data_IF_045646622943
#
_entry.id   IF_045646622943
#
_cell.length_a   1.000
_cell.length_b   1.000
_cell.length_c   1.000
_cell.angle_alpha   90.00
_cell.angle_beta   90.00
_cell.angle_gamma   90.00
#
_symmetry.space_group_name_H-M   'P 1'
#
loop_
_entity.id
_entity.type
_entity.pdbx_description
1 polymer ?
#
# COMPACT_ATOMS: atom_id res chain seq x y z
N UNK A 1 9.85 -10.21 5.15
CA UNK A 1 8.85 -9.30 4.53
C UNK A 1 8.11 -10.13 3.49
N UNK A 2 7.07 -9.99 3.80
CA UNK A 2 5.87 -10.23 2.59
C UNK A 2 5.83 -9.56 0.98
N UNK A 3 5.24 -10.28 -0.07
CA UNK A 3 5.77 -9.78 -1.13
C UNK A 3 4.33 -9.65 -1.60
N UNK A 4 2.92 -8.82 -2.05
CA UNK A 4 1.93 -8.73 -3.11
C UNK A 4 2.03 -8.00 -4.07
N UNK A 5 1.19 -7.88 -5.07
CA UNK A 5 0.76 -7.09 -6.04
C UNK A 5 -1.10 -6.72 -6.10
N UNK A 6 -1.02 -5.79 -6.62
CA UNK A 6 -2.51 -5.19 -6.82
C UNK A 6 -3.01 -5.81 -8.28
N UNK A 7 -4.25 -6.28 -8.36
CA UNK A 7 -4.99 -6.61 -9.50
C UNK A 7 -5.37 -5.38 -10.44
N UNK A 8 -5.15 -3.79 -9.73
CA UNK A 8 -5.45 -2.72 -10.75
C UNK A 8 -4.40 -2.90 -12.35
N UNK A 9 -3.10 -3.52 -11.37
CA UNK A 9 -2.64 -3.79 -13.07
C UNK A 9 -2.34 -4.80 -13.90
N UNK A 10 -3.96 -5.98 -13.78
CA UNK A 10 -4.10 -6.84 -14.38
C UNK A 10 -6.14 -6.10 -13.86
N UNK A 11 -6.04 -5.48 -15.30
CA UNK A 11 -7.84 -5.24 -15.23
C UNK A 11 -8.81 -6.44 -16.04
N UNK A 12 -9.97 -6.42 -15.63
CA UNK A 12 -10.72 -7.51 -15.73
C UNK A 12 -10.16 -8.90 -16.07
N UNK A 13 -9.10 -9.45 -15.33
CA UNK A 13 -8.36 -10.89 -15.01
C UNK A 13 -9.45 -11.49 -14.38
N UNK A 14 -9.52 -12.82 -14.52
CA UNK A 14 -10.58 -13.46 -14.18
C UNK A 14 -9.21 -14.25 -12.65
N UNK A 15 -10.20 -14.28 -11.69
CA UNK A 15 -9.39 -14.71 -9.95
C UNK A 15 -8.07 -15.92 -10.55
N UNK A 16 -8.48 -16.99 -10.80
CA UNK A 16 -7.63 -17.95 -11.03
C UNK A 16 -6.72 -17.78 -11.71
N UNK A 17 -6.30 -16.41 -13.08
CA UNK A 17 -5.55 -16.04 -13.18
C UNK A 17 -4.69 -15.26 -12.77
N UNK A 18 -4.66 -14.29 -11.55
CA UNK A 18 -4.06 -13.88 -10.96
C UNK A 18 -3.82 -14.33 -9.44
N UNK A 19 -4.69 -15.33 -9.36
CA UNK A 19 -3.84 -15.91 -8.17
C UNK A 19 -2.66 -17.14 -8.92
N UNK A 20 -2.75 -17.83 -9.87
CA UNK A 20 -1.61 -18.64 -10.84
C UNK A 20 -0.51 -17.68 -11.02
N UNK A 21 -0.51 -16.42 -11.27
CA UNK A 21 0.33 -15.43 -11.72
C UNK A 21 0.98 -14.90 -10.06
N UNK A 22 0.48 -14.62 -9.24
CA UNK A 22 0.84 -14.99 -7.83
C UNK A 22 1.60 -15.94 -7.65
N UNK A 23 1.15 -17.15 -7.52
CA UNK A 23 1.84 -17.88 -7.10
C UNK A 23 2.91 -18.43 -8.29
N UNK A 24 3.20 -18.17 -9.25
CA UNK A 24 4.03 -18.53 -10.33
C UNK A 24 5.66 -17.49 -10.53
N UNK A 25 5.33 -16.39 -9.71
CA UNK A 25 6.08 -15.57 -9.74
C UNK A 25 6.44 -15.51 -8.07
N UNK A 26 6.30 -15.80 -6.86
CA UNK A 26 6.53 -16.13 -6.12
C UNK A 26 5.67 -15.10 -5.10
N UNK A 27 4.80 -13.96 -5.43
CA UNK A 27 4.24 -13.33 -4.24
C UNK A 27 2.99 -14.49 -3.42
N UNK A 28 3.29 -14.05 -1.91
CA UNK A 28 2.55 -14.31 -1.46
C UNK A 28 1.03 -14.09 -1.14
N UNK A 29 0.74 -12.71 -1.71
CA UNK A 29 -0.24 -12.30 -1.79
C UNK A 29 -1.17 -11.48 -2.57
N UNK A 30 -2.64 -11.21 -2.94
CA UNK A 30 -2.66 -10.31 -4.07
C UNK A 30 -3.96 -9.18 -3.06
N UNK A 31 -3.61 -7.80 -3.47
CA UNK A 31 -4.67 -6.74 -3.25
C UNK A 31 -5.28 -6.95 -4.33
N UNK A 32 -7.02 -7.24 -4.26
CA UNK A 32 -7.94 -7.25 -5.18
C UNK A 32 -8.79 -5.89 -5.14
N UNK A 33 -8.34 -5.32 -6.29
CA UNK A 33 -9.57 -4.22 -6.76
C UNK A 33 -11.13 -4.28 -6.92
N UNK A 34 -11.51 -3.64 -5.91
CA UNK A 34 -13.19 -4.14 -5.97
C UNK A 34 -13.91 -2.65 -6.39
N UNK A 35 -13.91 -3.30 -7.86
CA UNK A 35 -14.96 -2.30 -8.91
C UNK A 35 -15.58 -2.88 -9.84
N UNK A 36 -16.98 -2.38 -10.11
CA UNK A 36 -17.75 -3.49 -11.27
C UNK A 36 -17.68 -3.44 -12.15
N UNK A 37 -16.60 -3.53 -12.38
CA UNK A 37 -15.23 -3.41 -13.52
C UNK A 37 -14.61 -4.59 -13.93
N UNK A 38 -14.52 -5.56 -12.19
CA UNK A 38 -13.76 -6.79 -11.77
C UNK A 38 -14.20 -7.65 -11.58
N UNK A 39 -13.83 -9.10 -11.34
CA UNK A 39 -14.58 -9.84 -11.10
C UNK A 39 -14.99 -9.97 -10.12
N UNK A 40 -14.40 -9.43 -8.76
CA UNK A 40 -14.69 -9.19 -7.70
C UNK A 40 -15.20 -7.63 -7.12
N UNK A 41 -16.56 -7.54 -6.62
CA UNK A 41 -16.97 -6.08 -6.12
C UNK A 41 -18.05 -6.24 -5.54
N UNK A 42 -18.56 -5.61 -4.85
CA UNK A 42 -19.47 -5.67 -3.37
C UNK A 42 -20.79 -6.01 -3.61
N UNK A 43 -20.99 -6.42 -5.12
CA UNK A 43 -22.39 -6.81 -5.61
C UNK A 43 -22.42 -8.49 -5.83
N UNK A 44 -20.88 -8.81 -5.95
CA UNK A 44 -20.77 -10.49 -6.89
C UNK A 44 -21.23 -11.52 -5.60
N UNK A 45 -21.72 -12.38 -6.03
CA UNK A 45 -22.91 -13.64 -5.36
C UNK A 45 -22.10 -13.83 -4.22
N UNK A 46 -22.36 -13.94 -2.91
CA UNK A 46 -21.69 -15.01 -1.94
C UNK A 46 -21.24 -16.35 -2.35
N UNK A 47 -21.42 -16.88 -3.36
CA UNK A 47 -21.22 -18.49 -3.50
C UNK A 47 -20.27 -18.14 -4.62
N UNK A 48 -19.80 -17.08 -5.62
CA UNK A 48 -19.11 -16.81 -6.42
C UNK A 48 -18.24 -16.06 -5.24
N UNK A 49 -18.04 -15.65 -4.21
CA UNK A 49 -17.17 -15.02 -3.28
C UNK A 49 -16.27 -16.07 -2.53
N UNK A 50 -17.31 -17.33 -2.63
CA UNK A 50 -16.53 -18.21 -1.86
C UNK A 50 -15.42 -19.39 -2.65
N UNK A 51 -15.85 -19.18 -3.86
CA UNK A 51 -15.61 -20.36 -4.69
C UNK A 51 -14.43 -18.94 -5.44
N UNK A 52 -13.75 -17.70 -5.57
CA UNK A 52 -12.55 -17.02 -5.25
C UNK A 52 -11.90 -17.09 -4.21
N UNK A 53 -12.24 -17.15 -3.23
CA UNK A 53 -11.64 -17.42 -1.99
C UNK A 53 -10.74 -19.12 -1.84
N UNK A 54 -11.75 -19.63 -2.37
CA UNK A 54 -10.96 -21.30 -2.24
C UNK A 54 -10.00 -21.20 -3.90
N UNK A 55 -10.16 -20.64 -4.74
CA UNK A 55 -9.21 -20.78 -5.58
C UNK A 55 -7.84 -19.80 -5.23
N UNK A 56 -7.56 -18.61 -4.44
CA UNK A 56 -6.75 -18.23 -3.96
C UNK A 56 -6.04 -19.26 -2.99
N UNK A 57 -6.55 -19.78 -1.24
CA UNK A 57 -5.89 -20.21 -0.78
C UNK A 57 -5.25 -21.89 -1.68
N UNK A 58 -6.24 -22.45 -2.73
CA UNK A 58 -5.92 -23.14 -3.42
C UNK A 58 -4.06 -23.21 -4.61
N UNK A 59 -4.23 -22.33 -4.64
CA UNK A 59 -2.78 -21.02 -5.23
C UNK A 59 -2.15 -21.03 -4.24
N UNK A 60 -2.56 -21.06 -2.93
CA UNK A 60 -1.19 -20.59 -1.93
C UNK A 60 -1.35 -19.28 -1.68
N UNK A 61 -2.22 -18.52 -1.98
CA UNK A 61 -2.11 -16.79 -1.93
C UNK A 61 -3.08 -16.83 -1.27
N UNK A 62 -2.84 -15.24 -0.34
CA UNK A 62 -3.58 -14.53 0.18
C UNK A 62 -4.24 -13.77 -0.07
N UNK A 63 -5.34 -12.73 0.41
CA UNK A 63 -6.10 -11.70 -0.15
C UNK A 63 -5.43 -10.88 1.23
N UNK A 64 -4.43 -10.08 0.50
CA UNK A 64 -4.12 -8.81 1.52
C UNK A 64 -4.96 -7.90 1.80
N UNK A 65 -5.87 -7.40 0.86
CA UNK A 65 -7.14 -6.11 1.17
C UNK A 65 -7.90 -6.16 -0.09
N UNK A 66 -9.03 -5.55 0.05
CA UNK A 66 -9.54 -5.66 -0.80
C UNK A 66 -10.03 -3.66 -0.89
N UNK A 67 -9.10 -3.17 -2.32
CA UNK A 67 -8.91 -2.24 -2.45
C UNK A 67 -10.39 -1.30 -3.10
N UNK A 68 -10.91 -0.57 -2.25
CA UNK A 68 -12.64 0.27 -2.58
C UNK A 68 -12.51 1.38 -3.19
N UNK A 69 -13.50 2.40 -3.47
CA UNK A 69 -13.31 3.41 -4.12
C UNK A 69 -14.22 4.53 -3.01
N UNK A 70 -14.55 4.06 -2.19
CA UNK A 70 -15.68 4.87 -1.27
C UNK A 70 -14.18 6.23 -0.65
N UNK A 71 -14.85 7.07 -0.64
CA UNK A 71 -14.36 8.28 -0.28
C UNK A 71 -14.76 9.11 1.18
N UNK A 72 -13.83 9.10 2.21
CA UNK A 72 -14.21 8.82 3.68
C UNK A 72 -14.19 10.44 3.69
N UNK A 73 -13.58 11.36 2.97
CA UNK A 73 -13.70 12.50 3.09
C UNK A 73 -14.08 13.76 2.22
N UNK A 74 -14.64 13.04 1.58
CA UNK A 74 -15.43 13.76 0.62
C UNK A 74 -17.17 14.25 1.48
N UNK A 75 -17.38 15.52 0.34
CA UNK A 75 -18.68 16.15 1.41
C UNK A 75 -20.15 15.38 0.63
N UNK A 76 -20.95 15.55 1.35
CA UNK A 76 -22.37 15.04 1.41
C UNK A 76 -22.65 13.91 2.20
N UNK A 77 -23.71 13.31 2.17
CA UNK A 77 -24.61 12.41 3.30
C UNK A 77 -23.63 11.02 3.98
N UNK A 78 -23.08 10.73 5.06
CA UNK A 78 -22.83 9.79 5.82
C UNK A 78 -23.36 8.39 5.48
N UNK A 79 -25.11 8.28 4.87
CA UNK A 79 -25.57 7.49 5.12
C UNK A 79 -25.85 6.44 4.05
N UNK A 80 -25.05 6.79 2.44
CA UNK A 80 -24.88 6.54 1.46
C UNK A 80 -22.64 5.54 1.52
N UNK A 81 -22.12 6.56 2.05
CA UNK A 81 -20.70 6.41 2.48
C UNK A 81 -20.82 4.76 3.35
N UNK A 82 -21.31 5.22 4.44
CA UNK A 82 -21.64 3.99 5.34
C UNK A 82 -21.70 2.75 5.63
N UNK A 83 -22.91 2.95 4.17
CA UNK A 83 -23.74 1.68 3.25
C UNK A 83 -22.81 0.87 2.16
N UNK A 84 -21.74 1.59 1.50
CA UNK A 84 -20.48 1.52 0.73
C UNK A 84 -19.91 0.87 1.65
N UNK A 85 -19.21 1.11 2.54
CA UNK A 85 -17.95 0.69 3.47
C UNK A 85 -18.45 -0.77 4.29
N UNK A 86 -20.15 -0.73 4.47
CA UNK A 86 -20.57 -1.83 4.60
C UNK A 86 -20.18 -3.50 4.09
N UNK A 87 -20.50 -2.87 2.35
CA UNK A 87 -20.70 -3.65 1.67
C UNK A 87 -19.16 -4.11 1.33
N UNK A 88 -18.24 -2.91 1.29
CA UNK A 88 -16.56 -3.55 1.20
C UNK A 88 -16.30 -4.51 2.33
N UNK A 89 -16.36 -3.98 3.44
CA UNK A 89 -16.37 -4.66 4.39
C UNK A 89 -16.74 -6.31 4.53
N UNK A 90 -18.13 -6.76 4.04
CA UNK A 90 -18.34 -8.15 3.54
C UNK A 90 -18.02 -8.46 2.88
N UNK A 91 -17.94 -7.85 1.67
CA UNK A 91 -16.76 -8.82 0.45
C UNK A 91 -15.56 -8.97 1.20
N UNK A 92 -14.54 -8.05 1.91
CA UNK A 92 -13.25 -8.37 2.36
C UNK A 92 -13.82 -9.52 3.51
N UNK A 93 -14.18 -9.50 4.27
CA UNK A 93 -14.79 -11.24 5.52
C UNK A 93 -14.87 -12.44 4.69
N UNK A 94 -15.87 -12.04 3.80
CA UNK A 94 -16.23 -13.32 2.19
C UNK A 94 -14.82 -13.97 1.89
N UNK A 95 -13.91 -13.27 1.82
CA UNK A 95 -12.37 -13.64 0.93
C UNK A 95 -11.66 -13.59 2.12
N UNK A 96 -11.67 -13.31 3.31
CA UNK A 96 -10.78 -13.49 4.34
C UNK A 96 -9.61 -12.50 4.50
N UNK A 97 -9.63 -11.69 3.88
CA UNK A 97 -8.77 -10.20 3.68
C UNK A 97 -8.95 -9.18 4.80
N UNK A 98 -7.97 -9.05 5.62
CA UNK A 98 -7.81 -8.17 6.98
C UNK A 98 -8.20 -7.15 6.70
N UNK A 99 -8.00 -6.32 5.40
CA UNK A 99 -8.09 -5.38 4.85
C UNK A 99 -8.83 -4.40 4.08
N UNK A 100 -9.38 -3.57 4.26
CA UNK A 100 -10.13 -2.50 2.96
C UNK A 100 -9.79 -1.40 3.00
N UNK A 101 -8.99 -0.89 1.82
CA UNK A 101 -8.84 0.39 1.75
C UNK A 101 -9.78 1.29 1.06
N UNK A 102 -10.09 2.71 1.36
CA UNK A 102 -10.55 3.70 1.29
C UNK A 102 -10.03 5.03 1.05
N UNK A 103 -9.97 6.07 0.01
CA UNK A 103 -9.76 7.14 -0.37
C UNK A 103 -9.74 8.12 0.96
N UNK A 104 -9.51 9.31 0.99
CA UNK A 104 -10.21 10.83 1.60
C UNK A 104 -11.14 10.94 0.50
N UNK A 105 -10.71 11.28 -0.73
CA UNK A 105 -11.98 12.09 -1.49
C UNK A 105 -12.44 13.50 -1.37
N UNK A 106 -11.66 14.28 -0.30
CA UNK A 106 -11.70 15.81 0.30
C UNK A 106 -11.30 16.70 -0.71
N UNK A 107 -10.92 16.53 -1.99
CA UNK A 107 -10.44 17.39 -2.65
C UNK A 107 -11.91 18.81 -2.32
N UNK A 108 -11.41 19.68 -2.88
CA UNK A 108 -12.14 21.10 -2.49
C UNK A 108 -12.65 21.70 -1.22
N UNK A 109 -12.42 20.83 -0.23
CA UNK A 109 -13.18 21.38 0.72
C UNK A 109 -11.92 21.75 1.73
N UNK A 110 -12.75 22.85 2.67
CA UNK A 110 -11.50 22.94 3.70
C UNK A 110 -10.41 21.84 4.11
N UNK A 111 -9.50 21.51 5.16
CA UNK A 111 -8.84 20.35 5.09
C UNK A 111 -9.47 20.21 6.76
N UNK A 112 -10.14 21.04 7.46
CA UNK A 112 -11.06 20.72 8.88
C UNK A 112 -11.87 20.24 8.72
N UNK A 113 -12.52 20.79 7.10
CA UNK A 113 -13.80 20.35 6.96
C UNK A 113 -14.02 18.44 6.52
N UNK A 114 -13.08 18.19 5.34
CA UNK A 114 -12.04 17.18 5.45
C UNK A 114 -11.88 16.21 6.34
N UNK A 115 -10.66 16.37 7.30
CA UNK A 115 -10.49 15.65 8.45
C UNK A 115 -12.19 15.28 9.30
N UNK A 116 -13.15 16.39 9.32
CA UNK A 116 -14.21 16.11 10.15
C UNK A 116 -14.71 15.06 9.65
N UNK A 117 -15.35 14.80 8.68
CA UNK A 117 -16.30 13.76 7.30
C UNK A 117 -15.44 12.55 7.79
N UNK A 118 -14.13 12.09 7.48
CA UNK A 118 -12.88 11.02 7.54
C UNK A 118 -12.84 10.40 8.94
N UNK A 119 -12.95 11.50 10.17
CA UNK A 119 -13.31 10.90 11.38
C UNK A 119 -14.39 10.67 11.25
N UNK A 120 -15.50 11.15 11.21
CA UNK A 120 -16.94 11.08 11.75
C UNK A 120 -17.13 9.61 11.22
N UNK A 121 -17.06 9.02 9.67
CA UNK A 121 -17.35 8.25 9.03
C UNK A 121 -16.81 7.02 9.45
N UNK A 122 -15.44 7.22 9.82
CA UNK A 122 -14.09 5.83 9.90
C UNK A 122 -14.78 5.75 11.48
N UNK A 123 -14.57 6.62 12.33
CA UNK A 123 -15.41 6.24 13.64
C UNK A 123 -16.92 5.54 13.50
N UNK A 124 -17.78 5.51 12.92
CA UNK A 124 -18.77 5.09 12.44
C UNK A 124 -19.30 4.05 12.18
N UNK A 125 -18.19 3.61 11.47
CA UNK A 125 -17.65 2.16 10.29
C UNK A 125 -16.39 1.36 11.40
N UNK A 126 -15.47 1.53 11.97
CA UNK A 126 -14.87 0.93 12.53
C UNK A 126 -15.51 0.01 13.28
N UNK A 127 -16.55 -0.48 13.81
CA UNK A 127 -16.82 -1.18 14.95
C UNK A 127 -17.18 -2.17 14.07
N UNK A 128 -17.83 -2.21 13.02
CA UNK A 128 -18.50 -2.97 12.21
C UNK A 128 -17.37 -3.57 11.48
N UNK A 129 -16.39 -3.05 11.03
CA UNK A 129 -15.09 -3.52 10.44
C UNK A 129 -14.31 -4.94 11.15
N UNK A 130 -13.79 -4.01 12.44
CA UNK A 130 -13.27 -4.79 13.71
C UNK A 130 -14.33 -6.43 13.93
N UNK A 131 -15.63 -6.30 13.76
CA UNK A 131 -16.20 -7.18 13.91
C UNK A 131 -16.28 -8.48 13.09
N UNK A 132 -16.16 -7.56 12.06
CA UNK A 132 -15.87 -8.70 11.00
C UNK A 132 -14.03 -9.23 10.73
N UNK A 133 -13.44 -8.74 11.60
CA UNK A 133 -11.89 -9.34 11.24
C UNK A 133 -11.31 -8.03 10.40
N UNK A 134 -11.94 -7.12 9.52
CA UNK A 134 -11.13 -6.35 9.23
C UNK A 134 -10.84 -4.95 9.55
N UNK A 135 -9.59 -4.46 8.84
CA UNK A 135 -9.23 -3.32 9.32
C UNK A 135 -9.82 -2.19 8.35
N UNK A 136 -9.79 -1.15 8.34
CA UNK A 136 -10.49 0.02 7.06
C UNK A 136 -9.35 0.97 7.31
N UNK A 137 -8.69 0.89 5.99
CA UNK A 137 -7.00 1.70 6.18
C UNK A 137 -7.45 3.09 5.06
N UNK A 138 -7.26 3.90 5.38
CA UNK A 138 -7.16 5.13 4.64
C UNK A 138 -6.09 5.59 4.20
N UNK A 139 -5.87 5.05 2.99
CA UNK A 139 -4.77 5.52 1.88
C UNK A 139 -4.35 7.26 1.80
N UNK A 140 -2.87 7.35 1.99
CA UNK A 140 -2.04 8.54 1.77
C UNK A 140 -2.64 9.07 0.38
N UNK A 141 -3.65 9.40 0.01
CA UNK A 141 -3.98 9.90 -1.23
C UNK A 141 -5.02 11.33 -1.48
N UNK A 142 -5.54 11.88 -2.57
CA UNK A 142 -6.02 12.91 -2.50
C UNK A 142 -6.05 13.96 -1.35
N UNK A 143 -6.53 14.59 -0.75
CA UNK A 143 -6.70 16.11 0.28
C UNK A 143 -5.77 15.62 1.73
N UNK A 144 -5.72 13.53 1.51
CA UNK A 144 -4.66 13.83 2.66
C UNK A 144 -3.28 12.91 1.87
N UNK A 145 -2.45 13.19 1.05
CA UNK A 145 -1.21 12.57 0.56
C UNK A 145 -0.46 12.42 1.28
N UNK A 146 -0.23 13.33 2.87
CA UNK A 146 0.86 12.77 3.10
C UNK A 146 0.36 12.09 4.66
N UNK A 147 1.71 11.36 5.41
CA UNK A 147 1.71 10.59 6.59
C UNK A 147 1.21 11.28 7.44
N UNK A 148 1.76 12.57 7.37
CA UNK A 148 1.17 13.22 9.06
C UNK A 148 -0.38 13.63 8.62
N UNK A 149 -0.92 14.23 7.40
CA UNK A 149 -2.76 14.46 7.12
C UNK A 149 -3.26 13.38 7.51
N UNK A 150 -2.58 11.78 6.98
CA UNK A 150 -3.20 10.46 7.19
C UNK A 150 -3.86 10.46 8.49
N UNK A 151 -2.37 10.51 9.72
CA UNK A 151 -1.89 9.97 10.82
C UNK A 151 -3.22 11.27 11.90
N UNK A 152 -3.26 12.37 11.27
CA UNK A 152 -4.04 13.90 12.24
C UNK A 152 -5.38 13.09 11.59
N UNK A 153 -6.15 12.37 11.12
CA UNK A 153 -7.60 11.40 11.10
C UNK A 153 -7.24 10.20 12.17
N UNK A 154 -6.35 9.39 11.54
CA UNK A 154 -6.60 8.39 12.62
C UNK A 154 -6.69 8.47 14.16
N UNK A 155 -5.56 9.53 14.40
CA UNK A 155 -5.38 9.56 16.08
C UNK A 155 -6.82 10.28 16.69
N UNK A 156 -7.76 11.03 15.72
CA UNK A 156 -8.73 11.59 16.33
C UNK A 156 -9.67 10.72 15.73
N UNK A 157 -9.67 9.43 15.50
CA UNK A 157 -10.42 8.04 15.16
C UNK A 157 -10.61 7.07 15.89
N UNK A 158 -8.97 7.05 16.46
CA UNK A 158 -8.76 6.25 17.85
C UNK A 158 -9.49 5.07 18.27
N UNK A 159 -9.37 4.39 16.78
CA UNK A 159 -10.40 3.00 16.74
C UNK A 159 -9.61 1.81 16.53
N UNK A 160 -9.19 0.71 16.49
CA UNK A 160 -8.26 -0.58 16.02
C UNK A 160 -8.76 -0.95 14.69
N UNK A 161 -10.08 -0.65 14.50
CA UNK A 161 -10.91 -1.14 13.51
C UNK A 161 -10.18 -0.06 12.11
N UNK A 162 -9.36 0.97 11.91
CA UNK A 162 -9.15 1.92 11.29
C UNK A 162 -7.68 2.16 11.00
N UNK A 163 -7.05 2.50 10.26
CA UNK A 163 -5.53 2.22 10.09
C UNK A 163 -4.99 3.06 8.58
N UNK A 164 -3.79 2.74 8.30
CA UNK A 164 -3.33 3.86 7.30
C UNK A 164 -2.48 2.22 6.39
N UNK A 165 -3.35 3.16 4.67
CA UNK A 165 -2.42 2.44 3.88
C UNK A 165 -1.36 3.23 3.68
N UNK A 166 0.27 2.95 3.30
CA UNK A 166 1.13 3.91 2.70
C UNK A 166 1.20 3.59 1.42
N UNK A 167 0.33 4.84 0.68
CA UNK A 167 1.10 4.79 -0.62
C UNK A 167 2.15 5.77 -0.68
N UNK A 168 3.85 5.05 -1.10
CA UNK A 168 5.00 5.70 -1.48
C UNK A 168 4.75 6.72 -2.18
N UNK A 169 3.56 6.54 -3.74
CA UNK A 169 4.09 7.75 -4.99
C UNK A 169 3.31 8.67 -4.07
N UNK A 170 2.32 8.71 -3.71
CA UNK A 170 1.67 10.13 -3.11
C UNK A 170 2.43 10.89 -2.05
N UNK A 171 2.97 10.35 -1.15
CA UNK A 171 3.89 10.86 -0.08
C UNK A 171 5.05 11.46 -0.75
N UNK A 172 5.38 10.69 -1.77
CA UNK A 172 6.57 11.57 -2.44
C UNK A 172 6.55 12.81 -3.20
N UNK A 173 5.20 12.23 -3.99
CA UNK A 173 4.92 13.41 -4.70
C UNK A 173 4.02 15.24 -3.58
N UNK A 174 3.68 14.60 -2.61
CA UNK A 174 3.85 15.74 -1.80
C UNK A 174 5.34 16.28 -1.01
N UNK A 175 6.53 15.79 -1.43
CA UNK A 175 7.36 15.98 -0.86
C UNK A 175 7.98 16.03 0.45
N UNK A 176 7.12 14.95 0.77
CA UNK A 176 7.76 14.24 2.05
C UNK A 176 8.38 13.22 2.51
N UNK A 177 9.66 12.97 2.47
CA UNK A 177 10.21 11.99 3.03
C UNK A 177 10.12 10.69 3.63
N UNK A 178 10.41 9.08 3.24
CA UNK A 178 10.06 8.44 3.80
C UNK A 178 10.15 7.89 5.59
N UNK A 179 11.27 8.65 5.50
CA UNK A 179 11.21 8.50 7.22
C UNK A 179 10.38 9.65 7.57
N UNK A 180 9.92 10.39 7.40
CA UNK A 180 8.72 11.23 7.78
C UNK A 180 7.39 10.73 7.49
N UNK A 181 6.66 10.00 6.57
CA UNK A 181 5.34 9.29 6.31
C UNK A 181 6.00 8.11 7.37
N UNK A 182 7.37 7.34 7.53
CA UNK A 182 6.60 6.07 8.74
C UNK A 182 6.82 6.65 9.96
N UNK A 183 7.33 7.85 10.02
CA UNK A 183 7.12 8.32 11.79
C UNK A 183 5.76 8.68 12.08
N UNK A 184 5.36 8.71 10.91
CA UNK A 184 3.94 10.12 11.26
C UNK A 184 2.46 8.45 11.29
N UNK A 185 3.35 7.49 9.93
CA UNK A 185 1.88 6.22 9.81
C UNK A 185 2.44 5.22 10.31
N UNK A 186 3.33 4.73 11.32
CA UNK A 186 4.01 3.77 11.64
C UNK A 186 2.98 3.19 12.65
N UNK A 187 2.42 4.23 13.63
CA UNK A 187 1.39 3.56 14.89
C UNK A 187 -0.06 3.11 14.07
N UNK A 188 -0.29 3.56 13.10
CA UNK A 188 -1.43 3.06 11.97
C UNK A 188 -1.26 2.35 11.20
N UNK A 189 -0.74 1.58 10.08
CA UNK A 189 -0.06 1.38 9.50
C UNK A 189 -0.53 -0.39 9.10
N UNK A 190 -1.39 -0.79 8.02
CA UNK A 190 -1.96 -2.12 7.19
C UNK A 190 -0.81 -2.35 6.95
N UNK A 191 -0.11 -2.08 5.39
CA UNK A 191 0.88 -2.58 4.44
C UNK A 191 1.27 -1.01 3.65
N UNK A 192 2.06 -1.37 3.17
CA UNK A 192 2.98 -0.65 1.98
C UNK A 192 2.38 -0.68 0.88
N UNK A 193 1.44 0.40 0.18
CA UNK A 193 1.46 0.24 -1.76
C UNK A 193 3.22 0.86 -1.74
N UNK A 194 3.57 0.03 -3.30
CA UNK A 194 5.20 0.91 -3.63
C UNK A 194 4.63 0.81 -5.58
N UNK A 195 5.48 1.99 -6.30
CA UNK A 195 5.40 1.80 -7.31
C UNK A 195 6.82 2.61 -7.68
N UNK A 196 6.80 2.60 -9.24
CA UNK A 196 8.21 3.38 -9.58
C UNK A 196 7.35 3.86 -10.77
N UNK A 197 7.81 5.29 -11.09
CA UNK A 197 7.71 6.03 -12.08
C UNK A 197 8.71 6.62 -12.62
N UNK A 198 8.89 7.44 -13.66
CA UNK A 198 9.62 8.27 -14.18
C UNK A 198 10.23 9.48 -13.69
N UNK A 199 9.37 10.12 -13.47
CA UNK A 199 9.02 11.39 -12.46
C UNK A 199 7.94 11.93 -12.33
N UNK A 200 7.83 13.16 -11.58
CA UNK A 200 6.70 13.43 -10.90
C UNK A 200 5.82 14.07 -12.23
N UNK A 201 6.32 14.09 -13.41
CA UNK A 201 5.36 14.42 -14.50
C UNK A 201 5.56 13.83 -15.40
N UNK A 202 5.69 11.99 -15.64
CA UNK A 202 5.71 11.12 -16.28
C UNK A 202 5.03 9.93 -15.01
N UNK A 203 3.72 9.66 -14.73
CA UNK A 203 3.35 8.43 -13.84
C UNK A 203 3.23 7.40 -14.27
N UNK A 204 3.28 7.14 -15.74
CA UNK A 204 3.43 5.64 -16.24
C UNK A 204 4.25 4.87 -15.34
N UNK A 205 3.25 3.84 -14.93
CA UNK A 205 4.09 2.72 -13.78
C UNK A 205 5.08 2.25 -14.94
N UNK A 206 6.31 1.72 -14.29
CA UNK A 206 7.94 1.25 -14.55
C UNK A 206 7.74 -0.11 -13.57
N UNK A 207 8.58 -1.01 -13.88
CA UNK A 207 9.19 -2.29 -13.11
C UNK A 207 9.55 -1.49 -11.90
N UNK A 208 9.45 -2.23 -10.87
CA UNK A 208 10.22 -1.76 -9.48
C UNK A 208 11.36 -1.32 -9.93
N UNK A 209 12.73 -0.68 -9.44
CA UNK A 209 13.69 -0.58 -9.64
C UNK A 209 14.06 0.44 -10.77
N UNK A 210 13.21 0.76 -11.79
CA UNK A 210 13.45 1.28 -12.84
C UNK A 210 13.10 2.73 -13.58
N UNK A 211 12.32 3.31 -11.86
CA UNK A 211 12.10 5.05 -11.72
C UNK A 211 12.83 5.27 -10.66
N UNK A 212 12.51 6.48 -10.38
CA UNK A 212 13.04 7.37 -9.33
C UNK A 212 12.47 7.34 -8.05
N UNK A 213 11.66 6.73 -7.33
CA UNK A 213 10.75 6.52 -6.48
C UNK A 213 12.09 6.04 -4.89
N UNK A 214 12.06 6.45 -4.05
CA UNK A 214 12.89 6.00 -3.02
C UNK A 214 12.76 4.72 -2.57
N UNK A 215 12.38 3.52 -2.98
CA UNK A 215 12.05 2.11 -2.57
C UNK A 215 12.69 1.42 -1.95
N UNK A 216 14.50 1.60 -1.65
CA UNK A 216 15.59 1.24 -0.80
C UNK A 216 15.35 2.29 1.08
N UNK A 217 14.94 3.69 0.85
CA UNK A 217 14.39 4.31 2.24
C UNK A 217 13.19 3.59 2.76
N UNK A 218 12.15 3.30 1.81
CA UNK A 218 10.69 2.65 2.32
C UNK A 218 10.95 1.55 2.66
N UNK A 219 11.90 0.73 2.19
CA UNK A 219 12.03 -0.54 2.41
C UNK A 219 12.41 -0.98 3.96
N UNK A 220 13.87 0.08 4.25
CA UNK A 220 14.16 0.09 5.34
C UNK A 220 13.43 0.37 6.39
N UNK A 221 12.23 0.82 6.36
CA UNK A 221 11.17 1.23 7.52
C UNK A 221 10.11 0.40 7.75
N UNK A 222 10.16 -0.66 6.59
CA UNK A 222 8.65 -1.42 6.77
C UNK A 222 9.19 -2.68 7.67
N UNK A 223 8.60 -3.04 8.84
CA UNK A 223 9.29 -4.25 9.44
C UNK A 223 9.29 -5.68 8.46
N UNK A 224 10.28 -7.02 9.06
CA UNK A 224 10.25 -7.80 8.86
C UNK A 224 8.93 -8.91 8.15
N UNK A 225 8.27 -8.57 9.10
CA UNK A 225 6.88 -9.26 8.73
C UNK A 225 6.21 -8.05 7.96
N UNK A 226 6.03 -7.33 7.72
CA UNK A 226 5.37 -6.33 6.89
C UNK A 226 5.18 -7.07 5.63
N UNK A 227 3.83 -6.45 5.36
CA UNK A 227 3.72 -6.60 3.26
C UNK A 227 3.94 -5.19 2.46
N UNK A 228 4.73 -5.32 1.54
CA UNK A 228 4.99 -4.64 0.09
C UNK A 228 3.98 -5.03 -0.82
N UNK A 229 3.08 -4.09 -1.04
CA UNK A 229 2.44 -4.71 -2.40
C UNK A 229 2.53 -3.79 -3.52
N UNK A 230 2.97 -4.25 -4.85
CA UNK A 230 2.97 -3.60 -5.79
C UNK A 230 1.91 -2.95 -6.64
N UNK A 231 1.33 -1.71 -6.47
CA UNK A 231 0.65 -1.34 -7.67
C UNK A 231 0.70 -0.85 -8.68
N UNK A 232 0.49 -1.71 -9.67
CA UNK A 232 1.13 -1.12 -10.70
C UNK A 232 -0.16 -0.85 -11.55
N UNK A 233 -0.30 0.71 -12.23
CA UNK A 233 -1.72 0.95 -12.83
C UNK A 233 -1.63 0.78 -13.91
N UNK A 234 -2.09 -0.23 -14.76
CA UNK A 234 -1.87 -0.70 -15.94
C UNK A 234 -3.31 0.18 -16.29
N UNK A 235 -4.72 -0.06 -15.22
CA UNK A 235 -5.82 0.51 -15.87
C UNK A 235 -5.96 1.98 -16.15
N UNK A 236 -5.29 2.59 -15.42
CA UNK A 236 -5.12 4.09 -16.13
C UNK A 236 -4.35 4.46 -16.98
N UNK A 237 -3.03 3.77 -17.25
CA UNK A 237 -1.89 3.81 -17.99
C UNK A 237 -1.99 2.74 -19.17
N UNK A 238 -2.85 2.66 -19.98
CA UNK A 238 -2.88 1.45 -21.30
C UNK A 238 -2.29 1.52 -22.23
N UNK A 239 -1.23 2.39 -21.99
CA UNK A 239 -0.09 2.27 -22.91
C UNK A 239 0.92 1.55 -22.00
N UNK A 240 0.68 1.48 -20.84
CA UNK A 240 2.31 0.82 -20.18
C UNK A 240 2.31 -0.59 -20.62
N UNK A 241 3.46 -1.21 -19.93
CA UNK A 241 3.43 -2.52 -20.54
C UNK A 241 2.93 -3.52 -19.51
N UNK A 242 2.91 -4.43 -20.26
CA UNK A 242 1.66 -5.40 -19.25
C UNK A 242 2.67 -5.82 -18.27
N UNK A 243 1.54 -6.22 -16.94
CA UNK A 243 2.73 -6.44 -15.68
C UNK A 243 2.77 -7.90 -15.04
N UNK A 244 2.24 -8.82 -16.20
CA UNK A 244 2.10 -10.37 -15.95
C UNK A 244 4.49 -9.99 -16.63
N UNK A 245 4.56 -9.66 -17.57
CA UNK A 245 5.92 -9.73 -17.49
C UNK A 245 7.02 -8.93 -17.35
N UNK A 246 6.33 -8.47 -15.88
CA UNK A 246 7.51 -7.33 -14.91
C UNK A 246 7.15 -7.90 -13.40
N UNK A 247 6.39 -9.29 -13.41
CA UNK A 247 6.45 -9.36 -12.38
C UNK A 247 7.63 -10.08 -11.42
N UNK A 248 8.15 -10.79 -12.29
CA UNK A 248 9.39 -11.06 -11.99
C UNK A 248 10.30 -10.42 -11.89
N UNK A 249 10.89 -9.40 -12.19
CA UNK A 249 11.85 -8.20 -11.74
C UNK A 249 11.23 -7.29 -11.05
N UNK A 250 9.99 -7.12 -10.84
CA UNK A 250 10.06 -6.30 -9.58
C UNK A 250 9.64 -7.20 -8.51
N UNK A 251 9.72 -8.20 -8.22
CA UNK A 251 9.56 -9.05 -6.95
C UNK A 251 11.23 -9.52 -6.78
N UNK A 252 11.97 -9.86 -7.44
CA UNK A 252 13.26 -9.40 -7.33
C UNK A 252 13.97 -8.52 -7.11
N UNK A 253 13.95 -7.11 -7.26
CA UNK A 253 14.03 -5.89 -7.03
C UNK A 253 13.73 -5.94 -4.97
N UNK A 254 12.20 -6.40 -4.79
CA UNK A 254 12.00 -5.74 -3.17
C UNK A 254 13.03 -7.13 -2.88
N UNK A 255 12.69 -8.15 -3.12
CA UNK A 255 13.26 -9.17 -2.67
C UNK A 255 14.98 -9.21 -1.75
N UNK A 256 15.88 -8.17 -2.91
CA UNK A 256 17.26 -7.67 -3.01
C UNK A 256 16.87 -6.27 -2.09
N UNK A 257 16.34 -5.33 -1.61
CA UNK A 257 15.96 -4.22 -1.04
C UNK A 257 16.22 -4.96 0.42
N UNK A 258 14.99 -5.86 0.35
CA UNK A 258 15.00 -6.48 1.78
C UNK A 258 16.53 -7.21 2.51
N UNK A 259 16.92 -7.34 1.86
CA UNK A 259 17.80 -8.72 1.89
C UNK A 259 19.11 -7.03 2.22
N UNK A 260 19.77 -6.48 1.47
CA UNK A 260 20.23 -5.24 1.71
C UNK A 260 20.20 -5.02 3.08
N UNK A 261 18.99 -4.60 3.49
CA UNK A 261 18.71 -4.15 4.93
C UNK A 261 19.59 -5.27 6.28
N UNK A 262 19.48 -6.25 5.72
CA UNK A 262 19.98 -7.54 6.87
C UNK A 262 21.48 -7.63 6.55
N UNK A 263 21.66 -7.40 5.89
CA UNK A 263 23.68 -7.25 5.73
C UNK A 263 23.90 -6.19 6.70
N UNK A 264 24.87 -6.40 7.75
CA UNK A 264 25.32 -5.54 9.00
C UNK A 264 26.29 -4.46 8.19
N UNK A 265 26.34 -2.97 8.44
CA UNK A 265 26.35 -1.99 8.27
C UNK A 265 28.34 -2.17 8.14
N UNK A 266 28.67 -2.55 6.72
CA UNK A 266 30.19 -2.67 6.73
C UNK A 266 31.11 -2.06 7.28
N UNK A 267 31.51 -2.79 8.46
CA UNK A 267 32.65 -1.77 8.87
C UNK A 267 33.92 -0.48 8.21
N UNK A 268 33.64 0.18 8.42
CA UNK A 268 34.28 1.18 7.08
C UNK A 268 35.76 1.26 7.43
N UNK A 269 36.21 0.90 6.46
CA UNK A 269 37.75 0.76 6.19
C UNK A 269 38.18 1.53 7.49
N UNK A 270 39.08 1.20 8.22
CA UNK A 270 40.44 1.65 8.89
C UNK A 270 40.96 2.65 8.29
N UNK A 271 41.01 4.05 8.89
CA UNK A 271 42.43 4.86 8.38
C UNK A 271 43.56 4.47 8.20
N UNK A 272 44.09 4.51 7.10
CA UNK A 272 45.44 4.41 6.94
C UNK A 272 46.54 5.20 8.14
N UNK A 273 46.81 4.46 8.94
CA UNK A 273 47.66 5.23 10.15
C UNK A 273 48.90 6.20 9.40
N UNK A 274 49.43 7.25 10.25
CA UNK A 274 49.94 8.32 10.00
C UNK A 274 51.05 7.80 10.15
N UNK A 275 52.15 8.01 8.68
CA UNK A 275 53.68 8.25 9.22
C UNK A 275 54.29 8.76 10.27
N UNK A 276 54.72 8.54 11.35
CA UNK A 276 55.20 9.19 12.34
C UNK A 276 56.64 9.65 11.69
N UNK A 277 56.76 11.01 12.53
CA UNK A 277 58.10 11.43 13.02
C UNK A 277 59.16 12.56 12.04
N UNK A 278 58.95 13.78 12.84
CA UNK A 278 59.45 15.23 12.44
C UNK A 278 61.03 15.27 13.03
N UNK A 279 62.13 15.14 12.35
CA UNK A 279 63.33 15.40 13.05
C UNK A 279 63.44 16.46 13.32
N UNK A 280 64.32 16.51 14.39
CA UNK A 280 65.45 17.61 15.36
C UNK A 280 65.85 18.97 14.55
N UNK A 281 65.69 19.73 15.32
CA UNK A 281 66.46 21.03 14.56
C UNK A 281 67.69 20.80 15.20
N UNK A 282 68.73 21.42 14.58
CA UNK A 282 70.06 21.37 15.25
C UNK A 282 70.10 23.00 16.03
N UNK A 283 71.70 23.38 16.93
CA UNK A 283 71.47 24.08 17.65
C UNK A 283 71.35 25.65 17.32
#
# INVERSE_FOLDING_TARGET
>A
MKYAFSTLGLPGTPVARSAALAAEHGYEGLELRAHTEEPLHPDTPGGERVAARRTLAAAGVTVLGVAGYVEVAASGDDGPVLAALRSLVRLAADLEAPYVRVFPGGGGLPEADADAHAVRRLRAAAPYAEGHGVRLLLETHDSHPTGAAAARVLDRVGQAGAGALWDVLHTWLAGEQPGESWRDLAPHLGYVQVKDVASAQDLTPLTLGAGVLPLDEVTAHVPSGGWLCWEYEKRWYPGAEELPGQLTRGREHLVRLSRDRSAPAGRSAGSPGEPGGAPPRPP
#
